data_IF_276403828885
#
_entry.id   IF_276403828885
#
_cell.length_a   1.000
_cell.length_b   1.000
_cell.length_c   1.000
_cell.angle_alpha   90.00
_cell.angle_beta   90.00
_cell.angle_gamma   90.00
#
_symmetry.space_group_name_H-M   'P 1'
#
loop_
_entity.id
_entity.type
_entity.pdbx_description
1 polymer ?
#
# COMPACT_ATOMS: atom_id res chain seq x y z
N UNK A 1 16.20 34.46 -8.72
CA UNK A 1 16.65 34.69 -9.80
C UNK A 1 17.62 33.00 -9.56
N UNK A 2 18.60 32.93 -9.02
CA UNK A 2 19.06 31.91 -8.39
C UNK A 2 18.78 30.82 -7.67
N UNK A 3 17.41 31.23 -6.48
CA UNK A 3 17.02 30.23 -5.05
C UNK A 3 15.87 29.56 -5.96
N UNK A 4 15.17 30.15 -7.04
CA UNK A 4 14.05 29.36 -7.35
C UNK A 4 14.56 28.17 -8.26
N UNK A 5 15.35 28.56 -8.80
CA UNK A 5 16.63 27.75 -10.18
C UNK A 5 17.23 26.47 -9.18
N UNK A 6 18.11 26.27 -8.11
CA UNK A 6 18.18 25.70 -7.36
C UNK A 6 17.24 24.83 -6.59
N UNK A 7 16.17 25.68 -6.17
CA UNK A 7 14.72 24.31 -5.70
C UNK A 7 14.01 23.69 -6.96
N UNK A 8 14.13 24.12 -7.80
CA UNK A 8 13.65 23.70 -9.27
C UNK A 8 14.78 22.57 -9.25
N UNK A 9 15.91 22.76 -9.28
CA UNK A 9 17.07 21.52 -9.51
C UNK A 9 16.80 20.33 -8.62
N UNK A 10 16.69 20.51 -7.14
CA UNK A 10 16.61 19.71 -6.26
C UNK A 10 15.14 19.09 -6.04
N UNK A 11 14.06 19.72 -6.31
CA UNK A 11 12.77 19.48 -6.54
C UNK A 11 12.87 18.48 -8.02
N UNK A 12 13.36 18.29 -9.32
CA UNK A 12 13.52 17.53 -10.38
C UNK A 12 14.45 16.15 -9.88
N UNK A 13 15.27 16.16 -8.85
CA UNK A 13 15.87 15.28 -8.77
C UNK A 13 14.82 14.10 -7.78
N UNK A 14 14.44 14.86 -6.93
CA UNK A 14 13.51 14.16 -6.01
C UNK A 14 12.13 12.93 -6.71
N UNK A 15 12.27 13.54 -7.71
CA UNK A 15 11.06 12.68 -8.82
C UNK A 15 12.03 11.99 -9.97
N UNK A 16 13.19 11.91 -9.84
CA UNK A 16 14.09 11.71 -11.04
C UNK A 16 13.78 10.14 -11.60
N UNK A 17 13.43 9.45 -12.48
CA UNK A 17 13.40 7.69 -12.55
C UNK A 17 14.86 7.55 -13.08
N UNK A 18 15.19 6.53 -12.59
CA UNK A 18 16.26 5.25 -13.12
C UNK A 18 15.88 5.28 -14.53
N UNK A 19 16.76 3.79 -15.12
CA UNK A 19 15.69 2.91 -16.07
C UNK A 19 15.34 2.47 -16.36
N UNK A 20 15.19 1.82 -14.88
CA UNK A 20 13.41 1.08 -14.96
C UNK A 20 12.14 1.65 -13.68
N UNK A 21 12.55 2.90 -14.10
CA UNK A 21 11.42 4.04 -13.25
C UNK A 21 11.06 4.14 -12.12
N UNK A 22 12.38 3.42 -11.19
CA UNK A 22 12.13 3.92 -10.06
C UNK A 22 12.53 5.08 -9.21
N UNK A 23 11.72 5.51 -8.46
CA UNK A 23 12.27 7.01 -7.72
C UNK A 23 13.50 7.10 -6.47
N UNK A 24 14.17 7.58 -5.85
CA UNK A 24 14.66 7.83 -4.94
C UNK A 24 13.42 7.22 -3.60
N UNK A 25 12.35 7.62 -3.87
CA UNK A 25 11.33 7.09 -2.43
C UNK A 25 11.30 5.62 -2.99
N UNK A 26 11.05 5.40 -3.96
CA UNK A 26 10.95 3.70 -4.23
C UNK A 26 11.75 3.48 -3.51
N UNK A 27 13.48 3.38 -3.63
CA UNK A 27 14.56 2.58 -2.92
C UNK A 27 14.35 2.58 -1.78
N UNK A 28 13.87 4.29 -0.67
CA UNK A 28 13.71 3.64 0.14
C UNK A 28 13.10 3.31 0.31
N UNK A 29 12.25 2.90 0.45
CA UNK A 29 10.96 2.25 0.49
C UNK A 29 10.68 0.82 0.27
N UNK A 30 11.58 0.32 -0.73
CA UNK A 30 11.70 -1.23 -0.94
C UNK A 30 12.96 -1.47 0.18
N UNK A 31 13.99 -0.64 0.33
CA UNK A 31 15.38 -1.01 1.16
C UNK A 31 14.43 -0.42 3.15
N UNK A 32 13.52 0.01 3.52
CA UNK A 32 13.12 -0.12 4.37
C UNK A 32 13.86 1.27 5.56
N UNK A 33 14.18 1.73 4.48
CA UNK A 33 14.64 3.31 5.02
C UNK A 33 14.02 4.35 5.52
N UNK A 34 13.43 4.12 6.36
CA UNK A 34 12.02 5.15 7.34
C UNK A 34 12.71 6.10 7.03
N UNK A 35 13.84 6.62 7.33
CA UNK A 35 14.25 8.32 7.79
C UNK A 35 14.70 8.48 6.35
N UNK A 36 14.82 7.76 5.41
CA UNK A 36 14.92 8.77 4.15
C UNK A 36 14.10 8.73 3.42
N UNK A 37 12.37 7.64 3.68
CA UNK A 37 11.00 8.26 3.24
C UNK A 37 11.01 9.22 3.76
N UNK A 38 10.63 9.65 4.95
CA UNK A 38 10.37 11.02 5.59
C UNK A 38 11.67 12.11 4.73
N UNK A 39 11.97 12.07 4.90
CA UNK A 39 13.51 12.96 4.43
C UNK A 39 12.95 13.42 3.13
N UNK A 40 12.54 12.77 2.07
CA UNK A 40 12.17 12.99 0.76
C UNK A 40 11.16 13.02 0.56
N UNK A 41 9.82 12.62 1.16
CA UNK A 41 8.32 13.17 1.75
C UNK A 41 8.66 14.92 1.90
N UNK A 42 9.46 14.92 2.82
CA UNK A 42 9.63 16.29 3.83
C UNK A 42 9.92 17.24 2.47
N UNK A 43 10.88 16.66 1.84
CA UNK A 43 11.81 17.77 0.66
C UNK A 43 10.40 17.51 -1.07
N UNK A 44 9.53 17.47 -0.83
CA UNK A 44 8.82 17.21 -1.60
C UNK A 44 8.68 16.48 -3.07
N UNK A 45 9.16 14.98 -2.86
CA UNK A 45 9.22 13.86 -3.70
C UNK A 45 7.33 13.49 -3.79
N UNK A 46 7.14 12.86 -4.79
CA UNK A 46 5.99 12.76 -5.24
C UNK A 46 6.06 11.41 -4.89
N UNK A 47 4.86 10.69 -3.93
CA UNK A 47 4.64 9.05 -3.58
C UNK A 47 3.92 8.70 -4.44
N UNK A 48 3.36 9.14 -5.29
CA UNK A 48 2.14 8.72 -6.71
C UNK A 48 2.76 8.29 -7.74
N UNK A 49 4.16 8.48 -7.90
CA UNK A 49 5.05 8.09 -8.63
C UNK A 49 5.06 6.76 -9.09
N UNK A 50 4.96 5.90 -10.34
CA UNK A 50 4.76 4.92 -10.31
C UNK A 50 6.09 4.44 -11.19
N UNK A 51 6.71 3.13 -10.80
CA UNK A 51 7.53 2.61 -12.07
C UNK A 51 6.96 1.88 -13.30
N UNK A 52 7.84 1.22 -14.07
CA UNK A 52 7.68 0.77 -15.45
C UNK A 52 6.47 -0.32 -15.21
N UNK A 53 6.78 -1.61 -14.35
CA UNK A 53 5.83 -2.30 -13.63
C UNK A 53 4.63 -1.69 -13.11
N UNK A 54 4.34 -0.66 -13.10
CA UNK A 54 3.56 -0.20 -12.71
C UNK A 54 3.75 0.12 -10.54
N UNK A 55 4.83 -0.88 -10.16
CA UNK A 55 5.20 -0.16 -8.73
C UNK A 55 5.34 0.78 -8.33
N UNK A 56 4.73 0.57 -6.95
CA UNK A 56 4.40 2.04 -6.01
C UNK A 56 5.53 2.07 -4.98
N UNK A 57 5.88 3.15 -4.23
CA UNK A 57 6.49 2.86 -2.76
C UNK A 57 5.57 2.57 -1.77
N UNK A 58 4.29 2.56 -2.19
CA UNK A 58 3.55 1.44 -1.32
C UNK A 58 3.73 -0.23 -1.61
N UNK A 59 3.51 -0.07 -3.00
CA UNK A 59 3.81 -2.33 -3.19
C UNK A 59 4.75 -2.52 -2.74
N UNK A 60 6.24 -1.76 -2.80
CA UNK A 60 7.10 -2.08 -2.41
C UNK A 60 7.77 -1.92 -1.08
N UNK A 61 6.92 -1.11 -0.76
CA UNK A 61 7.22 -0.94 1.05
C UNK A 61 6.65 -2.44 2.10
N UNK A 62 5.50 -2.71 1.03
CA UNK A 62 4.17 -3.74 1.87
C UNK A 62 4.89 -5.01 1.71
N UNK A 63 5.82 -5.08 0.18
CA UNK A 63 6.76 -6.22 0.06
C UNK A 63 7.34 -6.64 1.12
N UNK A 64 8.16 -5.61 1.23
CA UNK A 64 9.50 -5.97 2.04
C UNK A 64 8.86 -5.49 3.65
N UNK A 65 7.91 -5.64 3.82
CA UNK A 65 7.02 -5.65 5.22
C UNK A 65 7.23 -4.65 6.41
N UNK A 66 7.71 -3.35 5.84
CA UNK A 66 7.77 -1.86 6.43
C UNK A 66 6.60 -1.22 6.97
N UNK A 67 5.63 -1.41 7.85
CA UNK A 67 4.60 -1.45 8.17
C UNK A 67 4.12 0.03 8.10
N UNK A 68 5.66 0.70 9.21
CA UNK A 68 6.02 2.12 9.34
C UNK A 68 6.05 3.14 8.04
N UNK A 69 6.34 2.95 7.11
CA UNK A 69 7.01 3.17 5.88
C UNK A 69 5.28 3.17 5.47
N UNK A 70 4.58 2.20 5.08
CA UNK A 70 3.51 1.93 4.75
C UNK A 70 2.22 2.77 5.18
N UNK A 71 2.27 3.02 6.46
CA UNK A 71 1.54 4.12 7.27
C UNK A 71 1.79 5.63 6.53
N UNK A 72 2.95 5.78 6.56
CA UNK A 72 3.49 7.05 6.62
C UNK A 72 3.19 7.52 4.31
N UNK A 73 3.33 6.38 3.56
CA UNK A 73 2.86 6.80 2.10
C UNK A 73 1.54 6.89 2.12
N UNK A 74 0.58 6.40 3.24
CA UNK A 74 -0.66 6.47 3.39
C UNK A 74 -1.10 7.73 3.64
N UNK A 75 -0.67 8.20 4.49
CA UNK A 75 -0.83 9.61 5.27
C UNK A 75 -0.35 11.10 4.08
N UNK A 76 0.11 10.13 2.96
CA UNK A 76 0.22 11.25 1.54
C UNK A 76 -0.42 11.01 0.94
N UNK A 77 -1.75 10.39 0.54
CA UNK A 77 -3.03 10.25 0.07
C UNK A 77 -2.28 9.22 -1.19
N UNK A 78 -1.54 8.41 -1.29
CA UNK A 78 -1.18 7.01 -2.61
C UNK A 78 -2.85 6.58 -2.05
N UNK A 79 -2.97 6.08 -3.42
CA UNK A 79 -3.74 4.70 -3.47
C UNK A 79 -3.73 3.20 -2.71
N UNK A 80 -4.21 3.47 -2.19
CA UNK A 80 -4.07 2.14 -1.06
C UNK A 80 -4.26 0.86 -1.66
N UNK A 81 -5.09 0.84 -3.42
CA UNK A 81 -5.83 -0.39 -3.88
C UNK A 81 -4.73 -0.63 -5.01
N UNK A 82 -3.39 0.66 -4.89
CA UNK A 82 -2.64 0.77 -6.38
C UNK A 82 -2.79 -0.67 -6.73
N UNK A 83 -2.18 -1.32 -8.01
CA UNK A 83 -1.75 -2.42 -8.51
C UNK A 83 -1.00 -2.20 -9.31
N UNK A 84 0.59 -3.60 -9.48
CA UNK A 84 1.02 -3.44 -10.39
C UNK A 84 0.78 -4.43 -11.86
N UNK A 85 1.67 -4.42 -12.77
CA UNK A 85 1.49 -4.73 -13.98
C UNK A 85 1.05 -6.95 -13.39
N UNK A 86 1.51 -7.12 -12.28
CA UNK A 86 1.01 -8.78 -11.64
C UNK A 86 -0.04 -8.88 -11.23
N UNK A 87 -0.63 -7.84 -11.32
CA UNK A 87 -1.93 -7.75 -9.91
C UNK A 87 -2.17 -7.65 -8.59
N UNK A 88 -0.85 -7.63 -8.25
CA UNK A 88 -0.34 -7.33 -7.02
C UNK A 88 -0.89 -5.82 -6.71
N UNK A 89 -2.11 -6.03 -5.54
CA UNK A 89 -1.92 -4.89 -4.52
C UNK A 89 -0.88 -5.06 -3.24
N UNK A 90 -0.90 -3.77 -2.49
CA UNK A 90 0.16 -3.66 -1.17
C UNK A 90 -0.37 -4.69 0.09
N UNK A 91 -1.83 -4.95 -0.13
CA UNK A 91 -2.24 -6.23 0.97
C UNK A 91 -1.76 -7.16 0.56
N UNK A 92 -2.25 -8.03 -1.14
CA UNK A 92 -1.78 -8.99 -1.29
C UNK A 92 0.12 -9.37 -1.48
N UNK A 93 0.31 -8.62 -1.72
CA UNK A 93 2.18 -8.47 -1.26
C UNK A 93 2.15 -8.28 0.22
N UNK A 94 1.89 -7.55 1.61
CA UNK A 94 1.76 -7.71 2.80
C UNK A 94 1.30 -9.30 3.38
N UNK A 95 0.31 -9.87 2.28
CA UNK A 95 -0.29 -11.09 2.61
C UNK A 95 0.76 -12.25 2.50
N UNK A 96 0.95 -12.40 1.13
CA UNK A 96 2.05 -13.23 0.79
C UNK A 96 3.09 -12.91 1.11
N UNK A 97 4.02 -12.14 2.00
CA UNK A 97 5.20 -11.83 2.90
C UNK A 97 4.95 -12.28 4.19
N UNK A 98 3.87 -13.17 4.60
CA UNK A 98 3.21 -12.94 5.60
C UNK A 98 3.59 -11.77 6.66
N UNK A 99 3.38 -10.11 6.63
CA UNK A 99 4.21 -9.26 7.38
C UNK A 99 2.58 -8.45 7.97
N UNK A 100 2.38 -9.75 9.03
CA UNK A 100 1.11 -9.17 9.88
C UNK A 100 0.52 -7.37 10.31
N UNK A 101 1.81 -6.74 10.05
CA UNK A 101 1.68 -5.66 10.93
C UNK A 101 1.35 -4.35 9.70
N UNK A 102 1.90 -5.18 8.23
CA UNK A 102 1.53 -4.47 7.28
C UNK A 102 0.24 -4.51 6.76
N UNK A 103 -0.45 -5.67 6.84
CA UNK A 103 -1.91 -6.53 6.43
C UNK A 103 -2.45 -5.66 7.71
N UNK A 104 -2.65 -5.33 8.92
CA UNK A 104 -3.17 -5.21 10.24
C UNK A 104 -3.33 -3.23 9.60
N UNK A 105 -2.34 -2.67 9.16
CA UNK A 105 -2.06 -0.78 9.22
C UNK A 105 -3.06 -0.91 7.55
N UNK A 106 -3.05 -1.81 6.69
CA UNK A 106 -3.51 -1.95 5.50
C UNK A 106 -5.39 -1.53 5.50
N UNK A 107 -5.89 -2.82 6.52
CA UNK A 107 -6.76 -3.44 6.57
C UNK A 107 -7.59 -1.70 7.25
N UNK A 108 -6.87 -1.68 8.66
CA UNK A 108 -7.33 -0.60 9.04
C UNK A 108 -7.09 1.13 8.39
N UNK A 109 -6.48 1.26 7.56
CA UNK A 109 -6.82 1.97 6.61
C UNK A 109 -7.69 1.89 5.61
N UNK A 110 -8.35 1.22 5.51
CA UNK A 110 -9.55 0.79 4.26
C UNK A 110 -9.10 0.13 3.05
N UNK A 111 -7.62 -0.38 3.30
CA UNK A 111 -7.38 -1.36 2.12
C UNK A 111 -8.53 -2.82 1.66
N UNK A 112 -8.76 -2.41 0.09
CA UNK A 112 -10.40 -3.84 -0.18
C UNK A 112 -9.82 -5.22 0.07
N UNK A 113 -10.23 -5.70 0.71
CA UNK A 113 -9.57 -7.24 0.87
C UNK A 113 -10.71 -8.01 -0.29
N UNK A 114 -11.43 -7.69 -1.39
CA UNK A 114 -12.13 -8.41 -1.80
C UNK A 114 -11.23 -8.34 -3.71
N UNK A 115 -10.24 -7.85 -3.76
CA UNK A 115 -9.15 -7.22 -4.80
C UNK A 115 -8.53 -8.87 -5.29
N UNK A 116 -8.52 -9.15 -6.38
CA UNK A 116 -7.73 -10.45 -6.83
C UNK A 116 -6.31 -10.39 -7.41
N UNK A 117 -5.39 -11.09 -7.16
CA UNK A 117 -4.30 -11.10 -8.07
C UNK A 117 -4.79 -11.51 -9.15
N UNK A 118 -3.82 -11.31 -10.10
CA UNK A 118 -3.91 -12.11 -11.60
C UNK A 118 -3.78 -13.46 -11.79
N UNK A 119 -3.83 -14.21 -10.54
CA UNK A 119 -3.68 -15.70 -10.71
C UNK A 119 -5.38 -16.14 -9.65
N UNK A 120 -5.90 -14.89 -9.35
CA UNK A 120 -7.71 -14.85 -9.19
C UNK A 120 -7.62 -15.66 -7.40
N UNK A 121 -6.16 -15.06 -6.66
CA UNK A 121 -6.33 -15.27 -5.27
C UNK A 121 -6.90 -14.13 -4.54
N UNK A 122 -8.08 -14.01 -3.82
CA UNK A 122 -7.97 -12.82 -2.62
C UNK A 122 -7.29 -13.16 -1.98
N UNK A 123 -7.17 -12.30 -1.19
CA UNK A 123 -6.17 -12.00 0.20
C UNK A 123 -6.70 -13.20 1.03
N UNK A 124 -7.20 -13.75 0.94
CA UNK A 124 -7.35 -14.91 1.82
C UNK A 124 -6.97 -16.08 1.46
N UNK A 125 -7.67 -16.27 0.17
CA UNK A 125 -7.45 -17.30 -0.34
C UNK A 125 -5.47 -17.52 -0.35
N UNK A 126 -4.82 -16.13 -1.00
CA UNK A 126 -3.63 -16.19 -0.66
C UNK A 126 -3.08 -16.65 0.52
N UNK A 127 -3.53 -16.13 1.61
CA UNK A 127 -3.41 -16.42 2.59
C UNK A 127 -3.02 -17.97 2.97
N UNK A 128 -3.90 -18.89 2.61
CA UNK A 128 -4.67 -20.19 2.70
C UNK A 128 -3.21 -20.89 1.99
N UNK A 129 -3.43 -20.39 0.17
CA UNK A 129 -2.62 -20.72 -0.32
C UNK A 129 -0.63 -21.39 0.21
N UNK A 130 -0.19 -20.28 1.17
CA UNK A 130 0.93 -19.51 1.46
C UNK A 130 0.89 -20.27 2.66
N UNK A 131 -0.02 -20.74 3.56
CA UNK A 131 0.16 -22.05 4.63
C UNK A 131 0.41 -20.67 5.83
N UNK A 132 -0.29 -19.38 5.53
CA UNK A 132 -0.33 -18.65 7.01
C UNK A 132 -1.57 -18.74 7.65
N UNK A 133 -1.81 -19.84 8.65
CA UNK A 133 -2.95 -20.41 8.95
C UNK A 133 -3.74 -20.13 10.40
N UNK A 134 -3.18 -19.18 11.00
CA UNK A 134 -2.90 -18.62 12.38
C UNK A 134 -3.31 -17.14 12.90
N UNK A 135 -2.47 -16.32 12.45
CA UNK A 135 -2.50 -14.69 12.46
C UNK A 135 -2.55 -14.22 11.23
N UNK A 136 -2.70 -14.39 10.79
CA UNK A 136 -3.47 -14.01 9.51
C UNK A 136 -4.62 -13.97 8.51
N UNK A 137 -4.47 -15.55 8.59
CA UNK A 137 -6.47 -15.78 8.29
C UNK A 137 -7.29 -15.42 9.37
N UNK A 138 -7.18 -15.67 10.80
CA UNK A 138 -8.12 -14.93 11.74
C UNK A 138 -8.39 -13.17 11.31
N UNK A 139 -7.23 -12.63 11.11
CA UNK A 139 -7.32 -11.10 11.17
C UNK A 139 -8.33 -10.54 9.93
N UNK A 140 -7.84 -11.68 9.10
CA UNK A 140 -8.91 -11.35 7.47
C UNK A 140 -10.34 -11.75 7.95
N UNK A 141 -10.51 -12.94 8.18
CA UNK A 141 -12.26 -13.31 8.59
C UNK A 141 -12.29 -12.35 9.71
N UNK A 142 -11.94 -11.91 10.67
CA UNK A 142 -12.46 -10.61 11.39
C UNK A 142 -12.74 -9.43 10.63
N UNK A 143 -11.89 -9.12 9.72
CA UNK A 143 -12.19 -7.79 9.29
C UNK A 143 -13.53 -8.15 7.95
N UNK A 144 -14.03 -9.39 7.75
CA UNK A 144 -14.73 -9.51 6.88
C UNK A 144 -16.06 -9.46 7.00
N UNK A 145 -16.20 -10.33 8.44
CA UNK A 145 -17.54 -10.13 9.42
C UNK A 145 -17.53 -8.88 10.13
N UNK A 146 -16.43 -8.05 9.99
CA UNK A 146 -17.38 -6.79 10.27
C UNK A 146 -17.77 -6.25 9.83
N UNK A 147 -17.52 -5.86 7.88
CA UNK A 147 -18.15 -5.43 7.14
C UNK A 147 -19.38 -6.03 6.71
N UNK A 148 -19.29 -6.68 6.43
CA UNK A 148 -20.92 -7.69 6.56
C UNK A 148 -21.72 -7.35 7.52
N UNK A 149 -21.19 -7.34 8.53
CA UNK A 149 -22.09 -6.64 9.70
C UNK A 149 -22.55 -5.15 9.37
N UNK A 150 -21.56 -4.16 9.16
CA UNK A 150 -21.78 -3.11 9.15
C UNK A 150 -22.77 -2.85 8.04
N UNK A 151 -22.73 -3.44 6.49
CA UNK A 151 -23.61 -3.65 5.46
C UNK A 151 -24.74 -3.41 5.56
N UNK A 152 -24.81 -4.74 6.39
CA UNK A 152 -26.09 -5.27 6.99
C UNK A 152 -26.78 -4.10 8.05
N UNK A 153 -26.47 -3.50 8.60
CA UNK A 153 -26.68 -2.54 9.60
C UNK A 153 -27.28 -1.45 8.88
N UNK A 154 -26.72 -0.71 7.54
CA UNK A 154 -27.05 0.28 7.08
C UNK A 154 -28.02 0.02 6.22
N UNK A 155 -28.27 -1.03 5.46
CA UNK A 155 -29.30 -1.43 4.66
C UNK A 155 -30.47 -1.61 5.63
N UNK A 156 -30.36 -1.77 6.92
CA UNK A 156 -31.54 -2.12 7.55
C UNK A 156 -32.35 -0.68 7.75
N UNK A 157 -30.90 0.38 8.49
CA UNK A 157 -31.22 2.11 8.76
C UNK A 157 -32.27 2.43 7.66
N UNK A 158 -31.43 2.24 6.34
CA UNK A 158 -31.94 2.74 5.11
C UNK A 158 -33.34 2.10 4.69
N UNK A 159 -33.90 1.20 5.48
CA UNK A 159 -35.49 0.78 5.25
C UNK A 159 -36.04 1.36 6.19
N UNK A 160 -35.56 1.65 7.56
CA UNK A 160 -36.51 2.15 8.50
C UNK A 160 -36.82 3.76 7.68
N UNK A 161 -36.27 4.54 7.43
CA UNK A 161 -36.24 5.84 6.73
C UNK A 161 -37.29 6.26 5.46
N UNK A 162 -38.01 4.80 4.87
CA UNK A 162 -38.92 5.23 3.90
C UNK A 162 -40.12 4.33 4.70
#
# INVERSE_FOLDING_TARGET
GLYLACSHIHSSLLNKQDERGFTPLMWAAAFGEKAMVDYLLEKGADPKTIARERESALTLASSGGFADIVACLLRHGVDINSYDWNGGTPLLYAVRGNHIKCVETLLAKGADLTIESDSGYTPMALAIAMGHKKSMYNMLIKTQNFKMIAEKSQKEAAFQEK
#
